data_IF_400976859960
#
_entry.id   IF_400976859960
#
_cell.length_a   1.000
_cell.length_b   1.000
_cell.length_c   1.000
_cell.angle_alpha   90.00
_cell.angle_beta   90.00
_cell.angle_gamma   90.00
#
_symmetry.space_group_name_H-M   'P 1'
#
loop_
_entity.id
_entity.type
_entity.pdbx_description
1 polymer ?
#
# COMPACT_ATOMS: atom_id res chain seq x y z
N UNK A 1 -12.22 -4.20 -13.90
CA UNK A 1 -10.90 -4.78 -13.27
C UNK A 1 -9.93 -5.26 -14.31
N UNK A 2 -9.37 -4.56 -15.21
CA UNK A 2 -7.96 -5.37 -16.45
C UNK A 2 -7.42 -5.95 -15.00
N UNK A 3 -6.99 -6.98 -15.17
CA UNK A 3 -6.23 -8.41 -14.40
C UNK A 3 -5.15 -7.97 -14.83
N UNK A 4 -3.63 -7.60 -13.70
CA UNK A 4 -2.52 -7.31 -13.80
C UNK A 4 -2.09 -8.59 -13.06
N UNK A 5 -1.52 -9.66 -14.18
CA UNK A 5 -0.45 -10.59 -14.07
C UNK A 5 1.06 -10.16 -13.43
N UNK A 6 1.13 -10.46 -12.35
CA UNK A 6 2.55 -10.18 -12.08
C UNK A 6 3.30 -11.17 -12.24
N UNK A 7 4.61 -11.59 -12.65
CA UNK A 7 5.68 -12.58 -12.66
C UNK A 7 6.56 -12.78 -11.69
N UNK A 8 6.42 -11.59 -10.21
CA UNK A 8 7.00 -11.84 -9.01
C UNK A 8 6.34 -11.18 -8.22
N UNK A 9 6.93 -11.80 -6.63
CA UNK A 9 6.23 -11.12 -5.67
C UNK A 9 6.91 -9.51 -5.47
N UNK A 10 7.59 -9.30 -6.13
CA UNK A 10 8.19 -7.94 -6.05
C UNK A 10 7.01 -6.99 -6.98
N UNK A 11 6.82 -7.69 -8.11
CA UNK A 11 6.20 -6.74 -8.99
C UNK A 11 4.52 -7.03 -8.38
N UNK A 12 4.01 -7.85 -7.56
CA UNK A 12 2.84 -8.26 -7.15
C UNK A 12 2.83 -6.73 -5.69
N UNK A 13 3.59 -7.09 -5.49
CA UNK A 13 3.61 -6.02 -4.03
C UNK A 13 3.41 -4.48 -4.22
N UNK A 14 4.38 -4.40 -5.65
CA UNK A 14 4.64 -3.02 -5.99
C UNK A 14 3.31 -2.77 -6.78
N UNK A 15 2.45 -3.63 -7.62
CA UNK A 15 1.11 -2.79 -7.88
C UNK A 15 0.13 -2.95 -6.92
N UNK A 16 -0.10 -3.53 -5.36
CA UNK A 16 -0.38 -3.43 -4.01
C UNK A 16 0.02 -1.83 -3.96
N UNK A 17 1.03 -2.05 -3.54
CA UNK A 17 1.26 -0.11 -2.94
C UNK A 17 0.94 0.95 -4.32
N UNK A 18 1.22 0.44 -5.13
CA UNK A 18 0.69 1.69 -6.47
C UNK A 18 -1.11 1.55 -5.94
N UNK A 19 -2.12 0.60 -6.29
CA UNK A 19 -3.01 0.93 -6.07
C UNK A 19 -3.95 1.54 -4.48
N UNK A 20 -2.67 1.05 -3.59
CA UNK A 20 -3.04 1.98 -2.37
C UNK A 20 -2.70 3.12 -2.06
N UNK A 21 -1.38 3.77 -3.28
CA UNK A 21 -1.29 4.92 -3.07
C UNK A 21 -2.68 5.66 -3.79
N UNK A 22 -3.21 5.43 -5.08
CA UNK A 22 -4.61 6.32 -5.57
C UNK A 22 -5.29 6.46 -4.67
N UNK A 23 -5.97 5.06 -4.13
CA UNK A 23 -6.36 5.49 -2.79
C UNK A 23 -6.31 6.60 -1.77
N UNK A 24 -5.32 6.63 -0.96
CA UNK A 24 -4.82 7.23 -0.40
C UNK A 24 -4.49 9.05 -0.71
N UNK A 25 -4.49 8.83 -1.87
CA UNK A 25 -4.40 10.26 -2.74
C UNK A 25 -6.26 10.65 -2.78
N UNK A 26 -6.95 9.88 -3.12
CA UNK A 26 -8.21 9.95 -3.62
C UNK A 26 -8.65 10.58 -1.73
N UNK A 27 -8.13 9.28 -0.65
CA UNK A 27 -8.69 9.82 0.78
C UNK A 27 -8.14 11.49 1.41
N UNK A 28 -6.87 11.54 0.76
CA UNK A 28 -6.50 13.08 1.10
C UNK A 28 -7.83 14.40 0.34
N UNK A 29 -7.96 13.73 -0.66
CA UNK A 29 -8.44 14.84 -1.62
C UNK A 29 -10.47 15.05 -0.90
N UNK A 30 -10.64 13.68 -1.10
CA UNK A 30 -11.90 13.63 0.05
C UNK A 30 -12.12 14.47 1.18
N UNK A 31 -10.81 13.85 2.40
CA UNK A 31 -11.36 14.66 3.67
C UNK A 31 -10.35 16.26 3.65
N UNK A 32 -9.92 16.82 2.62
CA UNK A 32 -9.75 18.28 2.33
C UNK A 32 -11.19 19.02 1.83
N UNK A 33 -11.98 18.11 1.12
CA UNK A 33 -13.21 18.44 0.33
C UNK A 33 -14.32 18.24 1.23
N UNK A 34 -14.33 17.79 1.97
CA UNK A 34 -15.29 17.79 3.28
C UNK A 34 -15.28 18.92 4.22
N UNK A 35 -14.24 19.45 4.16
CA UNK A 35 -13.68 20.69 5.10
C UNK A 35 -14.68 20.55 6.63
N UNK A 36 -14.73 19.52 7.15
CA UNK A 36 -14.74 18.65 8.82
C UNK A 36 -13.60 19.43 9.50
N UNK A 37 -12.21 19.01 9.07
CA UNK A 37 -10.64 18.69 9.48
C UNK A 37 -9.75 19.88 8.87
N UNK A 38 -9.19 20.27 9.37
CA UNK A 38 -7.90 20.99 8.51
C UNK A 38 -7.18 20.00 7.69
N UNK A 39 -7.21 19.79 6.39
CA UNK A 39 -6.08 19.05 5.70
C UNK A 39 -5.22 18.17 5.91
N UNK A 40 -4.84 17.50 5.04
CA UNK A 40 -3.98 15.93 5.87
C UNK A 40 -2.73 16.86 5.30
N UNK A 41 -2.06 17.43 6.47
CA UNK A 41 -0.44 17.87 6.21
C UNK A 41 0.72 17.29 6.03
N UNK A 42 0.51 16.23 6.66
CA UNK A 42 1.71 14.69 6.38
C UNK A 42 1.66 14.04 5.45
N UNK A 43 2.47 13.56 4.67
CA UNK A 43 2.35 12.05 3.92
C UNK A 43 1.55 10.98 4.41
N UNK A 44 1.09 10.31 3.82
CA UNK A 44 0.07 9.28 4.14
C UNK A 44 1.18 8.26 3.88
N UNK A 45 1.30 7.40 5.13
CA UNK A 45 2.36 5.84 4.85
C UNK A 45 1.36 4.74 4.39
N UNK A 46 2.26 4.41 3.52
CA UNK A 46 2.08 3.20 2.99
C UNK A 46 3.53 2.00 3.59
N UNK A 47 2.82 1.10 4.20
CA UNK A 47 3.79 0.08 4.90
C UNK A 47 4.10 -1.00 4.07
N UNK A 48 5.10 -1.31 3.20
CA UNK A 48 5.68 -2.71 2.35
C UNK A 48 6.50 -3.32 3.12
N UNK A 49 7.09 -5.00 2.68
CA UNK A 49 8.03 -5.68 3.29
C UNK A 49 8.54 -6.03 2.34
N UNK A 50 8.19 -5.97 1.21
CA UNK A 50 8.94 -5.79 -0.11
C UNK A 50 10.10 -5.24 -0.28
N UNK A 51 11.75 -5.39 -0.01
CA UNK A 51 12.53 -4.08 -0.13
C UNK A 51 12.45 -3.95 -1.65
N UNK A 52 12.53 -4.69 -2.68
CA UNK A 52 12.62 -4.36 -4.45
C UNK A 52 11.30 -3.94 -4.11
N UNK A 53 10.23 -3.68 -4.16
CA UNK A 53 9.30 -2.80 -4.17
C UNK A 53 9.00 -1.44 -3.55
N UNK A 54 9.80 -1.46 -2.17
CA UNK A 54 10.41 0.19 -1.81
C UNK A 54 11.37 0.21 -3.05
N UNK A 55 12.19 -0.04 -3.36
CA UNK A 55 13.47 0.15 -4.44
C UNK A 55 12.50 0.87 -5.48
N UNK A 56 11.43 -0.20 -6.09
CA UNK A 56 11.18 0.00 -7.33
C UNK A 56 10.49 1.49 -7.29
N UNK A 57 9.42 1.64 -6.24
CA UNK A 57 9.04 3.26 -5.80
C UNK A 57 9.64 4.12 -5.17
N UNK A 58 11.07 4.60 -4.91
CA UNK A 58 11.80 5.24 -4.94
C UNK A 58 12.91 5.44 -6.01
N UNK A 59 12.99 4.57 -6.35
CA UNK A 59 14.13 5.04 -7.95
C UNK A 59 13.60 4.52 -9.22
N UNK A 60 14.07 5.93 -10.32
CA UNK A 60 13.27 5.80 -11.51
C UNK A 60 13.95 4.73 -12.24
N UNK A 61 13.50 3.43 -12.40
CA UNK A 61 14.31 2.58 -12.57
C UNK A 61 13.99 2.74 -14.92
N UNK A 62 15.30 3.49 -15.24
CA UNK A 62 15.53 3.05 -16.54
C UNK A 62 15.53 1.63 -17.34
N UNK A 63 13.91 1.58 -17.58
CA UNK A 63 14.39 0.53 -18.50
C UNK A 63 13.54 0.15 -19.08
N UNK A 64 13.24 0.65 -20.57
CA UNK A 64 11.97 0.32 -21.61
C UNK A 64 11.24 -1.04 -21.72
N UNK A 65 10.12 -1.14 -21.12
CA UNK A 65 9.18 -2.55 -21.89
C UNK A 65 7.85 -1.96 -20.50
N UNK A 66 6.88 -1.97 -21.34
CA UNK A 66 5.62 -1.88 -21.30
C UNK A 66 4.83 -0.53 -20.90
N UNK A 67 4.57 0.24 -21.47
CA UNK A 67 3.80 1.48 -21.74
C UNK A 67 2.95 1.75 -20.70
N UNK A 68 2.10 0.49 -20.49
CA UNK A 68 0.94 0.78 -19.42
C UNK A 68 1.20 0.42 -18.08
N UNK A 69 2.05 -0.48 -17.72
CA UNK A 69 3.05 -0.63 -16.65
C UNK A 69 3.20 0.50 -16.39
N UNK A 70 4.01 0.93 -17.01
CA UNK A 70 5.01 2.42 -16.79
C UNK A 70 3.86 3.24 -16.25
N UNK A 71 2.41 3.44 -16.38
CA UNK A 71 1.63 4.78 -16.24
C UNK A 71 1.14 4.08 -14.71
N UNK A 72 0.87 3.28 -14.30
CA UNK A 72 0.54 2.06 -13.12
C UNK A 72 1.78 2.98 -12.05
N UNK A 73 3.17 2.50 -12.75
CA UNK A 73 4.47 2.52 -12.01
C UNK A 73 4.63 3.92 -11.60
N UNK A 74 4.64 4.75 -12.41
CA UNK A 74 4.71 6.39 -12.81
C UNK A 74 4.06 6.62 -11.58
N UNK A 75 2.41 6.16 -11.35
CA UNK A 75 1.70 7.01 -9.77
C UNK A 75 2.21 6.94 -8.54
N UNK A 76 2.96 6.13 -8.40
CA UNK A 76 3.27 5.78 -6.72
C UNK A 76 4.65 7.09 -6.85
N UNK A 77 5.68 6.76 -7.77
CA UNK A 77 6.86 7.69 -7.85
C UNK A 77 6.33 9.39 -7.81
N UNK A 78 5.59 9.49 -8.69
CA UNK A 78 5.09 11.06 -8.75
C UNK A 78 4.26 11.47 -7.42
N UNK A 79 3.17 10.62 -6.73
CA UNK A 79 2.55 10.78 -5.16
C UNK A 79 4.08 11.13 -4.18
N UNK A 80 5.03 10.54 -4.01
CA UNK A 80 5.90 10.08 -3.47
C UNK A 80 6.84 11.25 -3.49
N UNK A 81 7.20 11.94 -5.00
CA UNK A 81 7.87 12.88 -5.34
C UNK A 81 7.07 14.16 -4.80
N UNK A 82 5.57 14.00 -4.96
CA UNK A 82 4.95 15.24 -4.41
C UNK A 82 4.99 15.35 -3.04
N UNK A 83 5.40 14.44 -1.96
CA UNK A 83 5.27 14.54 -0.64
C UNK A 83 3.64 13.87 -0.28
N UNK A 84 2.94 13.83 -1.28
CA UNK A 84 1.76 13.25 -0.53
C UNK A 84 1.63 11.78 -0.03
N UNK A 85 2.80 11.12 -0.50
CA UNK A 85 2.62 10.15 -0.33
C UNK A 85 4.24 9.58 0.76
N UNK A 86 4.07 8.81 1.58
CA UNK A 86 5.86 7.82 2.17
C UNK A 86 5.45 6.64 1.99
N UNK A 87 6.44 5.59 1.46
CA UNK A 87 6.80 4.25 1.73
C UNK A 87 7.47 3.95 2.69
N UNK A 88 7.06 2.65 4.15
CA UNK A 88 7.48 2.55 5.22
C UNK A 88 7.49 1.36 4.65
N UNK A 89 9.31 0.94 5.44
CA UNK A 89 9.12 -0.71 5.25
C UNK A 89 8.42 -1.07 6.23
N UNK A 90 8.25 -2.13 6.15
CA UNK A 90 7.45 -2.84 7.96
C UNK A 90 8.36 -4.38 7.85
N UNK A 91 8.33 -4.92 8.92
CA UNK A 91 8.63 -6.40 9.01
C UNK A 91 7.46 -7.12 8.39
N UNK A 92 7.60 -8.28 7.79
CA UNK A 92 6.31 -9.20 7.27
C UNK A 92 5.65 -9.87 8.42
N UNK A 93 6.24 -10.36 9.71
CA UNK A 93 5.10 -10.53 10.27
C UNK A 93 4.80 -8.88 11.05
N UNK A 94 4.66 -8.10 10.97
CA UNK A 94 4.04 -6.57 11.30
C UNK A 94 3.21 -5.80 9.72
N UNK A 95 3.21 -6.71 9.01
CA UNK A 95 2.50 -6.25 7.66
C UNK A 95 1.20 -7.05 7.67
N UNK A 96 0.12 -6.03 8.25
CA UNK A 96 -1.25 -5.88 8.32
C UNK A 96 -2.03 -6.26 7.25
N UNK A 97 -1.60 -5.52 6.03
CA UNK A 97 -2.02 -6.72 4.68
C UNK A 97 -1.41 -7.67 4.37
N UNK A 98 -1.04 -8.55 4.74
CA UNK A 98 -0.71 -9.80 4.52
C UNK A 98 -1.46 -10.91 4.29
N UNK A 99 -2.66 -10.55 5.52
CA UNK A 99 -4.26 -11.52 5.47
C UNK A 99 -4.55 -10.95 4.15
N UNK A 100 -5.00 -10.30 3.70
CA UNK A 100 -5.36 -10.10 2.52
C UNK A 100 -4.62 -10.59 1.30
N UNK A 101 -3.77 -10.87 1.17
CA UNK A 101 -2.69 -11.28 -0.39
C UNK A 101 -1.93 -12.39 -0.26
N UNK A 102 -1.50 -13.49 1.21
CA UNK A 102 -1.13 -14.56 1.60
C UNK A 102 -2.13 -15.26 2.29
N UNK A 103 -1.45 -16.60 1.94
CA UNK A 103 -2.15 -17.66 2.98
C UNK A 103 -1.09 -17.91 3.98
N UNK A 104 -1.96 -17.14 5.03
CA UNK A 104 -1.01 -17.63 6.58
C UNK A 104 -1.66 -19.03 7.58
N UNK A 105 -0.81 -18.75 8.30
CA UNK A 105 -1.07 -20.24 9.42
C UNK A 105 -2.56 -19.45 10.40
N UNK A 106 -3.36 -19.79 11.03
CA UNK A 106 -3.64 -19.88 12.12
C UNK A 106 -3.50 -18.65 12.76
N UNK A 107 -2.45 -18.67 13.82
CA UNK A 107 -1.91 -17.94 14.56
C UNK A 107 -1.28 -16.52 13.59
N UNK A 108 -0.82 -16.60 12.69
CA UNK A 108 -0.85 -15.26 12.47
C UNK A 108 -1.65 -14.56 11.99
N UNK A 109 -2.36 -15.40 11.39
CA UNK A 109 -3.62 -14.73 11.16
C UNK A 109 -4.30 -14.21 11.90
N UNK A 110 -4.65 -14.63 13.14
CA UNK A 110 -5.34 -14.23 14.55
C UNK A 110 -4.60 -13.22 14.91
N UNK A 111 -3.34 -12.77 14.60
CA UNK A 111 -2.32 -11.52 15.79
C UNK A 111 -2.65 -10.52 14.34
N UNK A 112 -2.62 -10.63 13.32
CA UNK A 112 -3.08 -9.71 12.56
C UNK A 112 -4.25 -9.04 12.52
N UNK A 113 -5.37 -9.77 12.65
CA UNK A 113 -6.48 -9.65 12.62
C UNK A 113 -6.57 -8.77 14.10
N UNK A 114 -5.93 -9.39 15.15
CA UNK A 114 -6.02 -8.68 16.19
C UNK A 114 -5.49 -7.04 16.01
N UNK A 115 -4.23 -7.08 15.35
CA UNK A 115 -3.69 -5.93 14.97
C UNK A 115 -4.31 -4.80 14.31
N UNK A 116 -5.81 -5.60 13.10
CA UNK A 116 -6.44 -4.41 12.49
C UNK A 116 -7.41 -4.14 13.23
N UNK A 117 -7.87 -4.23 14.53
CA UNK A 117 -8.96 -4.39 15.62
C UNK A 117 -10.35 -4.88 15.19
N UNK A 118 -9.61 -6.13 14.61
CA UNK A 118 -10.80 -7.35 14.82
C UNK A 118 -10.52 -7.63 16.43
N UNK A 119 -12.38 -8.26 17.07
CA UNK A 119 -12.24 -8.79 17.83
C UNK A 119 -13.32 -9.51 18.12
N UNK A 120 -13.72 -10.42 18.56
CA UNK A 120 -14.46 -11.72 18.84
C UNK A 120 -15.58 -11.01 19.70
N UNK A 121 -16.67 -11.15 18.74
CA UNK A 121 -18.12 -11.03 19.06
C UNK A 121 -18.33 -10.93 20.82
N UNK A 122 -17.75 -11.61 21.33
CA UNK A 122 -17.80 -12.48 22.78
C UNK A 122 -17.36 -11.33 24.03
N UNK A 123 -16.44 -10.08 22.83
CA UNK A 123 -15.24 -9.56 24.04
C UNK A 123 -15.84 -7.81 24.08
N UNK A 124 -17.32 -7.83 23.19
CA UNK A 124 -17.77 -6.52 23.67
C UNK A 124 -19.12 -6.08 24.58
N UNK A 125 -19.19 -7.51 25.49
CA UNK A 125 -19.81 -7.77 26.27
C UNK A 125 -19.43 -7.47 27.57
#
# INVERSE_FOLDING_TARGET
>A
MNSVISNSTTESEYVAASEAAKEAAWMKKFIDELGVVPSIQDPLEIFCDNEGAIALAKEPMSHQRTRHIHRRFNYIRDEVASGDICIRKVHTDHNLADPFTKPLSQAKLEGHARGIGLRYSSEWI
#
